data_IF_538312569746
#
_entry.id   IF_538312569746
#
_cell.length_a   1.000
_cell.length_b   1.000
_cell.length_c   1.000
_cell.angle_alpha   90.00
_cell.angle_beta   90.00
_cell.angle_gamma   90.00
#
_symmetry.space_group_name_H-M   'P 1'
#
loop_
_entity.id
_entity.type
_entity.pdbx_description
1 polymer ?
#
# COMPACT_ATOMS: atom_id res chain seq x y z
N UNK A 1 -33.32 -24.40 0.28
CA UNK A 1 -31.75 -23.01 -0.53
C UNK A 1 -30.40 -23.27 0.17
N UNK A 2 -30.00 -23.77 -0.73
CA UNK A 2 -28.51 -24.22 -0.16
C UNK A 2 -27.43 -23.07 -0.87
N UNK A 3 -27.18 -22.30 0.36
CA UNK A 3 -25.63 -21.74 0.59
C UNK A 3 -24.71 -22.68 0.09
N UNK A 4 -24.40 -22.22 -1.15
CA UNK A 4 -23.13 -22.73 -1.77
C UNK A 4 -21.85 -22.28 -1.42
N UNK A 5 -21.46 -22.38 -0.12
CA UNK A 5 -19.86 -22.27 0.22
C UNK A 5 -19.12 -22.26 -0.34
N UNK A 6 -18.14 -21.07 -1.53
CA UNK A 6 -17.39 -21.39 -2.24
C UNK A 6 -15.97 -22.15 -1.35
N UNK A 7 -15.46 -23.16 -2.46
CA UNK A 7 -14.33 -23.73 -1.84
C UNK A 7 -13.13 -22.90 -0.87
N UNK A 8 -12.30 -23.36 0.30
CA UNK A 8 -11.95 -22.62 1.29
C UNK A 8 -10.44 -22.33 0.49
N UNK A 9 -10.15 -23.15 -0.39
CA UNK A 9 -8.61 -22.79 -1.32
C UNK A 9 -9.00 -21.67 -2.67
N UNK A 10 -10.38 -21.14 -2.59
CA UNK A 10 -10.43 -20.32 -3.48
C UNK A 10 -10.20 -18.37 -2.48
N UNK A 11 -10.53 -19.06 -1.43
CA UNK A 11 -10.40 -17.69 -0.57
C UNK A 11 -8.93 -17.57 0.49
N UNK A 12 -8.12 -18.20 0.51
CA UNK A 12 -6.89 -18.06 1.02
C UNK A 12 -6.11 -17.27 0.09
N UNK A 13 -6.22 -17.14 -1.46
CA UNK A 13 -5.80 -17.20 -2.94
C UNK A 13 -5.91 -15.51 -2.91
N UNK A 14 -7.37 -15.16 -2.43
CA UNK A 14 -7.91 -13.75 -2.58
C UNK A 14 -7.68 -12.98 -1.74
N UNK A 15 -7.48 -13.70 -0.23
CA UNK A 15 -7.11 -12.73 0.97
C UNK A 15 -5.10 -12.22 0.56
N UNK A 16 -4.48 -13.46 0.27
CA UNK A 16 -2.95 -13.12 -0.01
C UNK A 16 -3.10 -12.06 -1.12
N UNK A 17 -3.76 -12.26 -2.20
CA UNK A 17 -3.68 -10.93 -3.44
C UNK A 17 -4.29 -9.60 -2.90
N UNK A 18 -5.46 -9.57 -2.26
CA UNK A 18 -5.81 -8.30 -1.69
C UNK A 18 -4.75 -7.86 -1.02
N UNK A 19 -3.96 -8.61 0.12
CA UNK A 19 -2.83 -8.32 1.57
C UNK A 19 -1.67 -7.37 0.40
N UNK A 20 -1.32 -8.31 -0.74
CA UNK A 20 -0.56 -8.04 -1.87
C UNK A 20 -0.36 -6.54 -2.34
N UNK A 21 -1.46 -6.60 -2.96
CA UNK A 21 -2.02 -5.41 -3.83
C UNK A 21 -2.05 -3.91 -2.96
N UNK A 22 -3.20 -4.29 -1.55
CA UNK A 22 -2.79 -2.72 -0.71
C UNK A 22 -1.55 -2.72 -0.54
N UNK A 23 -0.85 -3.61 0.47
CA UNK A 23 0.80 -3.07 0.69
C UNK A 23 1.28 -2.64 -0.30
N UNK A 24 2.03 -3.20 -1.89
CA UNK A 24 2.53 -1.92 -2.58
C UNK A 24 1.64 -0.94 -3.15
N UNK A 25 0.32 -0.60 -3.05
CA UNK A 25 -0.10 0.18 -3.02
C UNK A 25 0.19 1.63 -1.91
N UNK A 26 -0.14 1.20 -1.28
CA UNK A 26 0.55 2.06 0.13
C UNK A 26 1.50 2.63 -0.03
N UNK A 27 2.57 1.53 0.10
CA UNK A 27 4.00 1.74 0.16
C UNK A 27 4.57 2.41 -0.94
N UNK A 28 3.62 2.83 -2.19
CA UNK A 28 3.58 3.60 -3.67
C UNK A 28 3.59 4.90 -3.30
N UNK A 29 2.14 5.15 -2.37
CA UNK A 29 1.58 6.43 -2.10
C UNK A 29 2.90 7.33 -1.17
N UNK A 30 3.18 6.65 -0.18
CA UNK A 30 4.41 6.87 0.69
C UNK A 30 5.89 7.73 0.30
N UNK A 31 6.20 6.38 -0.88
CA UNK A 31 7.30 6.89 -1.33
C UNK A 31 7.19 7.88 -2.37
N UNK A 32 6.35 8.08 -3.50
CA UNK A 32 6.47 8.92 -4.09
C UNK A 32 4.99 10.05 -4.25
N UNK A 33 3.67 9.92 -3.76
CA UNK A 33 2.47 10.96 -4.03
C UNK A 33 2.39 11.39 -3.07
N UNK A 34 3.13 11.22 -1.56
CA UNK A 34 3.31 12.13 -0.62
C UNK A 34 4.54 13.22 -0.10
N UNK A 35 5.44 12.75 -0.90
CA UNK A 35 6.38 13.50 -1.10
C UNK A 35 5.93 14.57 -2.22
N UNK A 36 5.34 14.47 -3.12
CA UNK A 36 4.75 15.31 -4.28
C UNK A 36 3.79 16.15 -3.79
N UNK A 37 2.69 15.97 -2.94
CA UNK A 37 2.09 16.56 -2.06
C UNK A 37 2.70 17.41 -1.23
N UNK A 38 4.08 17.06 -0.74
CA UNK A 38 5.01 18.09 0.38
C UNK A 38 5.52 18.86 -0.53
N UNK A 39 5.89 18.85 -1.44
CA UNK A 39 6.55 19.56 -1.91
C UNK A 39 5.68 20.73 -3.42
N UNK A 40 4.41 20.37 -3.68
CA UNK A 40 4.02 20.87 -4.85
C UNK A 40 2.59 22.23 -4.21
N UNK A 41 2.19 21.05 -3.25
CA UNK A 41 0.91 21.90 -2.29
C UNK A 41 1.41 22.46 -1.01
N UNK A 42 0.50 24.01 -1.08
CA UNK A 42 1.46 24.66 -0.07
C UNK A 42 0.80 24.05 1.59
N UNK A 43 -0.47 23.42 1.83
CA UNK A 43 -0.68 22.30 2.81
C UNK A 43 -0.49 21.14 2.55
N UNK A 44 0.19 20.43 1.45
CA UNK A 44 0.49 19.26 1.22
C UNK A 44 0.92 18.35 2.40
N UNK A 45 1.51 18.98 3.26
CA UNK A 45 1.89 17.99 4.44
C UNK A 45 0.66 17.74 5.32
N UNK A 46 -0.11 18.37 5.53
CA UNK A 46 -1.39 18.20 6.49
C UNK A 46 -1.80 17.22 5.85
N UNK A 47 -2.33 17.34 4.25
CA UNK A 47 -2.53 16.27 3.31
C UNK A 47 -2.03 14.83 3.78
N UNK A 48 -0.50 14.70 3.17
CA UNK A 48 0.28 13.57 3.52
C UNK A 48 0.09 12.74 5.07
N UNK A 49 0.08 13.79 6.06
CA UNK A 49 0.04 13.32 7.45
C UNK A 49 -1.27 12.73 7.55
N UNK A 50 -2.90 13.57 7.17
CA UNK A 50 -4.43 12.96 6.86
C UNK A 50 -3.81 11.04 6.41
N UNK A 51 -3.17 10.96 4.87
CA UNK A 51 -3.63 10.07 4.63
C UNK A 51 -2.45 8.89 5.17
N UNK A 52 -1.10 9.15 5.42
CA UNK A 52 -0.47 8.46 6.48
C UNK A 52 -1.51 7.63 7.77
N UNK A 53 -2.06 8.67 8.48
CA UNK A 53 -3.11 7.81 9.48
C UNK A 53 -3.74 6.99 9.17
N UNK A 54 -5.04 7.29 8.27
CA UNK A 54 -5.57 6.71 7.32
C UNK A 54 -4.89 5.36 7.31
N UNK A 55 -3.57 5.17 6.53
CA UNK A 55 -3.13 4.27 5.84
C UNK A 55 -2.76 3.25 6.89
N UNK A 56 -2.51 3.94 8.12
CA UNK A 56 -1.94 3.08 9.50
C UNK A 56 -2.82 2.44 9.97
N UNK A 57 -4.21 3.33 10.14
CA UNK A 57 -5.42 2.46 10.25
C UNK A 57 -5.70 1.16 9.66
N UNK A 58 -5.76 1.28 8.07
CA UNK A 58 -5.98 0.61 7.36
C UNK A 58 -5.35 -1.11 7.46
N UNK A 59 -3.56 -0.10 7.84
CA UNK A 59 -2.67 -1.40 7.80
C UNK A 59 -2.99 -2.41 9.34
N UNK A 60 -3.31 -1.77 10.31
CA UNK A 60 -4.10 -2.56 11.45
C UNK A 60 -4.96 -3.55 11.22
N UNK A 61 -5.78 -2.93 10.35
CA UNK A 61 -7.14 -3.84 9.95
C UNK A 61 -6.24 -4.99 9.42
N UNK A 62 -5.75 -4.14 8.51
CA UNK A 62 -5.17 -5.71 7.76
C UNK A 62 -4.39 -6.81 8.24
N UNK A 63 -3.72 -6.07 9.09
CA UNK A 63 -2.72 -7.52 9.89
C UNK A 63 -3.41 -8.11 10.99
N UNK A 64 -4.65 -7.43 11.50
CA UNK A 64 -5.22 -7.91 12.22
C UNK A 64 -6.45 -9.19 11.13
N UNK A 65 -6.71 -8.82 9.71
CA UNK A 65 -7.19 -9.74 8.96
C UNK A 65 -6.48 -10.72 8.37
N UNK A 66 -5.61 -10.53 7.67
CA UNK A 66 -4.34 -11.57 7.88
C UNK A 66 -4.25 -12.88 9.23
N UNK A 67 -4.40 -12.68 10.18
CA UNK A 67 -4.21 -13.86 11.37
C UNK A 67 -5.72 -14.27 11.66
N UNK A 68 -6.73 -13.78 11.49
CA UNK A 68 -8.31 -14.30 11.17
C UNK A 68 -8.36 -15.87 9.96
N UNK A 69 -9.09 -16.73 10.47
CA UNK A 69 -9.76 -17.68 9.78
C UNK A 69 -10.87 -17.67 8.78
N UNK A 70 -11.09 -17.94 7.79
CA UNK A 70 -12.51 -17.59 7.30
C UNK A 70 -13.29 -18.00 7.84
N UNK A 71 -13.15 -18.75 8.39
CA UNK A 71 -14.27 -20.08 9.10
C UNK A 71 -14.93 -18.89 10.73
N UNK A 72 -14.09 -17.98 11.42
CA UNK A 72 -14.82 -17.34 12.13
C UNK A 72 -15.78 -15.81 12.03
N UNK A 73 -16.76 -15.68 12.45
CA UNK A 73 -17.32 -14.49 12.33
C UNK A 73 -16.55 -13.51 11.94
N UNK A 74 -15.36 -13.21 13.30
CA UNK A 74 -14.64 -12.02 13.08
C UNK A 74 -14.26 -11.93 11.75
N UNK A 75 -13.85 -12.78 10.92
CA UNK A 75 -13.47 -12.47 9.44
C UNK A 75 -14.02 -11.78 8.71
N UNK A 76 -15.15 -11.72 8.84
CA UNK A 76 -16.02 -11.21 7.94
C UNK A 76 -16.02 -9.60 8.32
N UNK A 77 -16.38 -9.47 9.54
CA UNK A 77 -16.37 -7.89 10.56
C UNK A 77 -14.85 -7.35 10.15
N UNK A 78 -13.83 -7.67 10.74
CA UNK A 78 -12.72 -6.95 10.08
C UNK A 78 -12.59 -7.07 8.95
N UNK A 79 -12.97 -7.69 7.87
CA UNK A 79 -13.09 -7.22 6.36
C UNK A 79 -13.68 -6.44 5.96
N UNK A 80 -14.87 -6.61 6.69
CA UNK A 80 -15.95 -4.85 6.23
C UNK A 80 -15.04 -4.10 6.64
N UNK A 81 -14.86 -3.58 8.07
CA UNK A 81 -14.26 -2.58 8.04
C UNK A 81 -13.13 -2.03 7.15
N UNK A 82 -12.27 -2.61 7.30
CA UNK A 82 -11.58 -2.74 6.17
C UNK A 82 -11.46 -2.27 5.19
N UNK A 83 -12.76 -2.34 4.35
CA UNK A 83 -12.98 -1.99 2.97
C UNK A 83 -13.85 -0.60 2.90
N UNK A 84 -14.13 -0.59 4.44
CA UNK A 84 -15.29 1.10 4.84
C UNK A 84 -13.77 2.23 4.53
N UNK A 85 -12.54 1.61 5.44
CA UNK A 85 -11.65 2.32 5.68
C UNK A 85 -10.83 2.94 4.42
N UNK A 86 -10.75 1.95 3.68
CA UNK A 86 -9.91 1.76 2.23
C UNK A 86 -10.81 2.52 1.57
N UNK A 87 -12.28 2.40 1.47
CA UNK A 87 -13.32 2.66 0.28
C UNK A 87 -13.24 4.61 0.82
N UNK A 88 -13.37 4.77 2.06
CA UNK A 88 -13.29 6.13 2.41
C UNK A 88 -12.11 7.22 2.29
N UNK A 89 -11.24 6.50 2.40
CA UNK A 89 -9.64 6.70 2.02
C UNK A 89 -9.25 7.20 -0.05
N UNK A 90 -9.75 5.63 -0.70
CA UNK A 90 -9.55 6.00 -2.05
C UNK A 90 -10.56 7.56 -2.71
N UNK A 91 -11.64 7.25 -1.91
CA UNK A 91 -12.58 8.22 -2.33
C UNK A 91 -11.60 9.73 -1.61
N UNK A 92 -11.52 10.22 -1.42
CA UNK A 92 -11.01 11.51 -0.48
C UNK A 92 -9.75 11.44 -1.46
N UNK A 93 -8.98 10.13 -2.05
CA UNK A 93 -7.73 10.63 -2.63
C UNK A 93 -8.58 11.15 -3.97
N UNK A 94 -9.22 10.15 -4.70
CA UNK A 94 -9.33 10.59 -6.21
C UNK A 94 -10.35 11.92 -6.20
N UNK A 95 -11.41 12.38 -5.39
CA UNK A 95 -12.31 13.42 -5.31
C UNK A 95 -11.30 14.54 -5.18
N UNK A 96 -10.20 14.51 -4.08
CA UNK A 96 -10.04 15.80 -3.62
C UNK A 96 -7.94 15.86 -3.95
N UNK A 97 -7.45 14.96 -3.46
CA UNK A 97 -5.97 15.29 -3.21
C UNK A 97 -5.16 14.78 -4.30
N UNK A 98 -5.77 13.74 -5.33
CA UNK A 98 -5.63 14.13 -6.64
C UNK A 98 -5.57 14.87 -7.27
N UNK A 99 -6.76 15.65 -8.15
CA UNK A 99 -6.87 16.86 -8.63
C UNK A 99 -6.25 18.04 -8.05
N UNK A 100 -6.16 18.18 -6.63
CA UNK A 100 -5.30 19.01 -6.24
C UNK A 100 -3.96 18.89 -6.40
N UNK A 101 -3.14 18.05 -6.14
CA UNK A 101 -1.85 17.37 -6.83
C UNK A 101 -1.48 18.20 -8.39
N UNK A 102 -2.18 17.29 -9.13
CA UNK A 102 -2.73 17.48 -10.88
C UNK A 102 -2.69 19.15 -10.94
N UNK A 103 -3.65 19.70 -10.19
CA UNK A 103 -3.35 21.83 -10.98
C UNK A 103 -2.35 22.47 -10.10
N UNK A 104 -1.16 21.65 -9.33
CA UNK A 104 -0.24 22.04 -8.97
C UNK A 104 0.73 21.75 -9.45
N UNK A 105 1.15 20.23 -10.05
CA UNK A 105 2.12 20.26 -10.85
C UNK A 105 2.06 20.69 -12.26
N UNK A 106 4.29 21.32 -12.49
CA UNK A 106 4.66 22.06 -13.44
C UNK A 106 4.00 20.65 -14.71
N UNK A 107 3.92 21.16 -16.06
CA UNK A 107 3.61 20.08 -17.04
C UNK A 107 4.49 19.46 -17.41
N UNK A 108 4.37 18.17 -17.50
CA UNK A 108 5.19 17.49 -17.56
C UNK A 108 5.31 15.90 -16.42
N UNK A 109 5.19 16.96 -14.95
CA UNK A 109 5.66 16.03 -13.87
C UNK A 109 4.74 14.71 -13.12
N UNK A 110 3.21 15.24 -13.77
CA UNK A 110 2.11 14.15 -13.31
C UNK A 110 2.63 12.33 -14.04
N UNK A 111 3.38 12.55 -15.31
CA UNK A 111 3.64 11.60 -15.99
C UNK A 111 4.69 10.62 -15.25
N UNK A 112 5.91 11.78 -15.14
CA UNK A 112 6.77 11.27 -14.11
C UNK A 112 6.23 10.49 -12.88
N UNK A 113 5.78 10.99 -12.30
CA UNK A 113 5.10 10.66 -11.30
C UNK A 113 4.42 9.39 -11.03
N UNK A 114 3.57 9.23 -11.79
CA UNK A 114 2.93 7.94 -12.12
C UNK A 114 3.52 7.02 -12.77
N UNK A 115 4.29 7.23 -13.30
CA UNK A 115 5.65 6.31 -13.61
C UNK A 115 6.30 5.99 -12.63
N UNK A 116 6.98 6.62 -11.82
CA UNK A 116 7.84 6.60 -10.59
C UNK A 116 6.70 5.78 -9.78
N UNK A 117 5.40 5.75 -9.21
CA UNK A 117 4.56 4.78 -8.73
C UNK A 117 4.51 3.58 -9.33
N UNK A 118 3.92 3.65 -10.27
CA UNK A 118 4.16 2.35 -11.15
C UNK A 118 5.70 1.36 -10.68
N UNK A 119 6.63 2.13 -11.18
CA UNK A 119 8.04 1.58 -11.10
C UNK A 119 7.95 1.04 -9.05
N UNK A 120 7.31 1.87 -8.60
CA UNK A 120 7.87 1.07 -7.12
C UNK A 120 6.67 0.40 -7.06
N UNK A 121 5.64 -0.22 -7.26
CA UNK A 121 4.68 -0.75 -7.24
C UNK A 121 5.34 -2.04 -7.62
N UNK A 122 6.37 -2.32 -8.40
CA UNK A 122 7.16 -3.58 -8.77
C UNK A 122 8.44 -3.89 -7.80
N UNK A 123 8.88 -3.23 -7.04
CA UNK A 123 9.74 -3.34 -6.40
C UNK A 123 9.94 -3.20 -4.79
N UNK A 124 8.66 -3.12 -4.75
CA UNK A 124 8.07 -3.09 -3.11
C UNK A 124 7.94 -4.79 -2.73
N UNK A 125 8.54 -5.20 -1.36
CA UNK A 125 8.26 -6.98 -1.35
C UNK A 125 6.80 -7.07 -0.86
N UNK A 126 6.68 -8.01 -1.36
CA UNK A 126 5.17 -8.91 -1.17
C UNK A 126 4.53 -9.21 -0.15
N UNK A 127 4.99 -8.68 1.16
CA UNK A 127 4.23 -9.28 2.26
C UNK A 127 4.62 -7.91 3.20
N UNK A 128 3.75 -7.34 3.54
CA UNK A 128 4.13 -6.59 5.16
C UNK A 128 4.02 -7.31 6.53
N UNK A 129 5.03 -7.12 6.61
CA UNK A 129 5.42 -7.91 8.20
C UNK A 129 5.22 -6.72 9.43
N UNK A 130 4.69 -6.34 10.58
CA UNK A 130 4.35 -6.01 11.56
C UNK A 130 6.16 -4.94 11.64
N UNK A 131 7.25 -5.77 11.82
CA UNK A 131 8.38 -4.89 11.95
C UNK A 131 9.12 -4.28 10.96
N UNK A 132 8.52 -4.31 9.32
CA UNK A 132 8.97 -3.31 8.60
C UNK A 132 8.98 -2.07 9.03
N UNK A 133 10.22 -1.37 8.79
CA UNK A 133 10.12 0.38 9.02
C UNK A 133 9.03 1.24 8.79
N UNK A 134 8.54 2.29 9.56
CA UNK A 134 7.11 2.69 9.29
C UNK A 134 7.58 3.92 7.92
N UNK A 135 9.14 4.04 7.91
CA UNK A 135 9.63 5.10 6.73
C UNK A 135 10.51 3.68 6.24
N UNK A 136 10.56 4.06 5.41
CA UNK A 136 11.26 3.43 4.10
C UNK A 136 12.75 4.02 4.52
N UNK A 137 14.40 3.19 4.58
CA UNK A 137 15.29 4.26 4.72
C UNK A 137 15.57 4.68 3.83
N UNK A 138 15.59 6.77 4.26
CA UNK A 138 15.45 7.66 3.00
C UNK A 138 16.98 7.68 2.05
N UNK A 139 17.74 6.88 2.01
CA UNK A 139 18.85 6.77 1.10
C UNK A 139 18.46 5.32 -0.11
N UNK A 140 17.15 4.60 0.28
CA UNK A 140 16.92 3.52 -0.19
C UNK A 140 16.57 3.67 -1.67
N UNK A 141 15.18 5.16 -1.99
CA UNK A 141 14.81 5.27 -3.47
C UNK A 141 16.16 5.21 -4.49
N UNK A 142 17.09 6.09 -4.06
CA UNK A 142 18.09 6.27 -4.74
C UNK A 142 19.22 5.07 -5.12
N UNK A 143 19.32 4.62 -3.83
CA UNK A 143 19.95 3.55 -3.41
C UNK A 143 19.34 2.05 -4.33
N UNK A 144 18.82 2.37 -4.21
CA UNK A 144 17.19 0.96 -5.19
C UNK A 144 17.78 1.06 -6.83
N UNK A 145 17.47 2.38 -7.03
CA UNK A 145 17.64 3.29 -8.32
C UNK A 145 19.20 2.76 -9.23
N UNK A 146 19.78 2.78 -8.15
CA UNK A 146 21.31 2.75 -8.30
C UNK A 146 22.23 1.00 -7.89
N UNK A 147 21.60 0.19 -7.23
CA UNK A 147 21.56 -0.56 -6.92
C UNK A 147 22.60 -2.24 -8.15
N UNK A 148 23.52 -2.46 -7.74
CA UNK A 148 23.68 -3.79 -8.51
C UNK A 148 22.78 -4.67 -8.91
N UNK A 149 22.42 -5.51 -9.52
CA UNK A 149 21.10 -6.74 -9.34
C UNK A 149 21.24 -8.05 -8.47
N UNK A 150 22.41 -7.99 -8.14
CA UNK A 150 23.33 -9.08 -7.15
C UNK A 150 22.67 -8.42 -5.84
N UNK A 151 22.67 -7.24 -5.29
CA UNK A 151 22.47 -6.79 -4.43
C UNK A 151 20.81 -7.15 -3.85
N UNK A 152 19.96 -6.67 -4.80
CA UNK A 152 18.50 -6.62 -4.97
C UNK A 152 17.97 -8.11 -4.64
N UNK A 153 18.67 -9.26 -5.04
CA UNK A 153 18.61 -10.47 -4.58
C UNK A 153 18.99 -10.73 -3.38
N UNK A 154 19.51 -10.54 -2.90
CA UNK A 154 20.16 -10.48 -1.17
C UNK A 154 18.95 -9.74 -0.22
N UNK A 155 18.83 -8.59 -0.55
CA UNK A 155 17.26 -8.36 0.12
C UNK A 155 16.08 -9.01 -0.37
N UNK A 156 15.83 -9.87 -1.33
CA UNK A 156 14.85 -11.40 -1.39
C UNK A 156 15.63 -12.68 -0.62
N UNK A 157 16.73 -12.13 -0.39
CA UNK A 157 16.99 -14.18 0.31
C UNK A 157 16.92 -14.13 1.98
N UNK A 158 16.15 -14.32 2.64
CA UNK A 158 15.61 -15.47 3.40
C UNK A 158 14.25 -15.52 3.98
N UNK A 159 13.61 -16.35 3.64
CA UNK A 159 12.67 -17.08 4.87
C UNK A 159 13.24 -18.55 4.83
N UNK A 160 13.53 -19.25 6.21
CA UNK A 160 13.78 -20.55 6.42
C UNK A 160 12.47 -21.16 6.10
N UNK A 161 12.91 -22.57 5.25
CA UNK A 161 12.03 -23.48 5.20
C UNK A 161 12.04 -24.60 6.46
N UNK A 162 10.94 -24.57 7.55
CA UNK A 162 10.58 -25.79 7.90
C UNK A 162 9.34 -26.26 7.59
#
# INVERSE_FOLDING_TARGET
MSSKRLPTTIRSDGKTQFTWELARHSIGEELVVYPAFEKYIADGKAMADKDRAEHAKAKELLNTFQQLKPSIPEFERTLKQLMGELSEHIKGEEQEDMPKLEQSLPGGESAELATSFQRTKKFVPTRSHPSAPDKPPFETVVGLMTAPIDKLGDIFRRFPKD
#
